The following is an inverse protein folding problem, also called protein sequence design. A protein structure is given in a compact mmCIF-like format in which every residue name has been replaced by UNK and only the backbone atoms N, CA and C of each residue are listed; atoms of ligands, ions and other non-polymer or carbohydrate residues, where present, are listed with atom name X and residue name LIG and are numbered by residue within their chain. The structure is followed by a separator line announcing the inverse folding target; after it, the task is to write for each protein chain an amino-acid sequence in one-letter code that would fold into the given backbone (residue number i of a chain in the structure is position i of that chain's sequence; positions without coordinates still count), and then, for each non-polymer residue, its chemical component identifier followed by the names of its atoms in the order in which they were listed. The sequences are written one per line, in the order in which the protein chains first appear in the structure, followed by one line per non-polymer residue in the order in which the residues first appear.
data_IF_458554230289
#
_entry.id   IF_458554230289
#
_cell.length_a   1.000
_cell.length_b   1.000
_cell.length_c   1.000
_cell.angle_alpha   90.00
_cell.angle_beta   90.00
_cell.angle_gamma   90.00
#
_symmetry.space_group_name_H-M   'P 1'
#
loop_
_entity.id
_entity.type
_entity.pdbx_description
1 polymer ?
#
# COMPACT_ATOMS: atom_id res chain seq x y z
N UNK A 1 9.35 -32.76 -15.37
CA UNK A 1 9.42 -30.69 -15.57
C UNK A 1 8.48 -29.66 -16.77
N UNK A 2 8.91 -30.10 -17.85
CA UNK A 2 7.68 -29.90 -18.86
C UNK A 2 6.21 -29.80 -18.81
N UNK A 3 5.92 -31.13 -18.20
CA UNK A 3 4.57 -30.78 -18.04
C UNK A 3 3.81 -30.20 -17.25
N UNK A 4 4.54 -29.99 -15.57
CA UNK A 4 4.14 -28.53 -14.63
C UNK A 4 3.91 -27.66 -15.09
N UNK A 5 5.17 -26.77 -16.69
CA UNK A 5 5.19 -26.04 -16.22
C UNK A 5 3.62 -25.10 -17.32
N UNK A 6 3.13 -26.50 -18.26
CA UNK A 6 2.20 -26.37 -18.92
C UNK A 6 0.95 -26.78 -18.79
N UNK A 7 0.87 -27.44 -17.08
CA UNK A 7 -0.24 -27.38 -16.66
C UNK A 7 -0.79 -25.59 -16.07
N UNK A 8 0.42 -24.82 -15.16
CA UNK A 8 0.44 -23.76 -15.16
C UNK A 8 -0.29 -22.76 -16.56
N UNK A 9 0.44 -22.83 -17.47
CA UNK A 9 0.01 -22.03 -18.34
C UNK A 9 -1.10 -22.30 -19.34
N UNK A 10 -1.77 -23.16 -19.22
CA UNK A 10 -3.17 -23.68 -19.51
C UNK A 10 -4.04 -23.13 -18.37
N UNK A 11 -3.78 -22.74 -17.37
CA UNK A 11 -4.73 -21.70 -16.16
C UNK A 11 -4.91 -20.33 -16.33
N UNK A 12 -3.20 -20.04 -16.41
CA UNK A 12 -3.00 -18.64 -16.19
C UNK A 12 -4.04 -17.48 -16.80
N UNK A 13 -5.12 -17.57 -17.46
CA UNK A 13 -5.71 -16.81 -18.12
C UNK A 13 -7.19 -16.89 -17.15
N UNK A 14 -7.06 -18.72 -16.65
CA UNK A 14 -8.55 -18.29 -15.60
C UNK A 14 -7.79 -17.78 -14.13
N UNK A 15 -6.46 -17.74 -13.75
CA UNK A 15 -6.01 -17.05 -12.81
C UNK A 15 -5.84 -15.82 -12.68
N UNK A 16 -5.75 -14.88 -14.10
CA UNK A 16 -6.38 -13.61 -14.35
C UNK A 16 -7.71 -13.37 -14.02
N UNK A 17 -8.64 -13.83 -14.77
CA UNK A 17 -10.24 -13.64 -14.09
C UNK A 17 -9.85 -13.96 -12.72
N UNK A 18 -9.81 -14.89 -11.88
CA UNK A 18 -9.76 -15.40 -10.87
C UNK A 18 -9.62 -14.31 -9.79
N UNK A 19 -8.27 -13.73 -10.35
CA UNK A 19 -7.85 -12.20 -9.69
C UNK A 19 -8.93 -10.80 -9.49
N UNK A 20 -9.36 -10.78 -10.41
CA UNK A 20 -10.33 -9.84 -10.94
C UNK A 20 -11.75 -9.86 -10.61
N UNK A 21 -12.28 -10.67 -10.10
CA UNK A 21 -13.80 -11.34 -9.62
C UNK A 21 -13.20 -11.42 -8.56
N UNK A 22 -12.77 -12.31 -7.51
CA UNK A 22 -12.58 -12.91 -6.25
C UNK A 22 -11.71 -12.09 -5.27
N UNK A 23 -10.96 -11.32 -6.08
CA UNK A 23 -9.32 -11.11 -4.84
C UNK A 23 -9.45 -9.50 -5.12
N UNK A 24 -10.38 -9.05 -5.57
CA UNK A 24 -10.56 -7.60 -5.79
C UNK A 24 -9.31 -6.87 -6.56
N UNK A 25 -8.49 -7.29 -7.40
CA UNK A 25 -7.18 -6.99 -7.97
C UNK A 25 -8.02 -6.24 -9.11
N UNK A 26 -7.73 -5.09 -9.64
CA UNK A 26 -8.42 -4.10 -10.44
C UNK A 26 -7.91 -4.89 -11.80
N UNK A 27 -8.78 -4.28 -13.04
CA UNK A 27 -8.16 -4.88 -14.39
C UNK A 27 -7.23 -3.91 -14.72
N UNK A 28 -7.21 -3.07 -14.22
CA UNK A 28 -5.57 -1.60 -14.86
C UNK A 28 -4.15 -2.68 -14.14
N UNK A 29 -4.84 -2.83 -12.45
CA UNK A 29 -3.27 -3.55 -12.23
C UNK A 29 -3.13 -4.86 -12.84
N UNK A 30 -3.94 -5.52 -12.88
CA UNK A 30 -3.59 -6.98 -14.09
C UNK A 30 -3.13 -6.55 -15.49
N UNK A 31 -3.52 -6.05 -16.11
CA UNK A 31 -2.93 -5.69 -17.49
C UNK A 31 -1.74 -4.41 -17.16
N UNK A 32 -1.61 -4.05 -16.32
CA UNK A 32 -0.13 -3.45 -15.92
C UNK A 32 1.09 -4.20 -15.20
N UNK A 33 0.61 -5.16 -14.30
CA UNK A 33 1.83 -6.10 -13.59
C UNK A 33 1.53 -6.88 -14.04
N UNK A 34 0.73 -7.76 -13.66
CA UNK A 34 0.46 -9.33 -13.38
C UNK A 34 0.49 -9.83 -14.71
N UNK A 35 -0.47 -9.62 -16.14
CA UNK A 35 0.04 -10.07 -17.30
C UNK A 35 1.13 -9.59 -18.32
N UNK A 36 1.73 -9.41 -18.03
CA UNK A 36 3.48 -8.94 -17.99
C UNK A 36 4.38 -10.32 -18.01
N UNK A 37 3.90 -10.81 -16.69
CA UNK A 37 4.61 -11.75 -16.21
C UNK A 37 4.74 -13.21 -17.27
N UNK A 38 5.70 -13.76 -17.49
CA UNK A 38 5.65 -15.00 -18.04
C UNK A 38 6.52 -15.86 -16.91
N UNK A 39 5.85 -17.12 -17.00
CA UNK A 39 6.18 -18.50 -16.21
C UNK A 39 7.71 -18.82 -16.37
N UNK A 40 8.60 -18.56 -16.01
CA UNK A 40 9.73 -19.09 -16.39
C UNK A 40 10.13 -20.68 -15.80
N UNK A 41 9.80 -21.08 -14.60
CA UNK A 41 9.95 -22.07 -14.33
C UNK A 41 9.00 -22.82 -13.01
N UNK A 42 8.67 -24.12 -13.57
CA UNK A 42 7.47 -24.58 -12.14
C UNK A 42 8.27 -25.59 -11.32
N UNK A 43 8.19 -25.67 -10.16
CA UNK A 43 9.12 -26.81 -9.62
C UNK A 43 8.03 -27.39 -8.78
N UNK A 44 7.99 -28.13 -7.84
CA UNK A 44 7.69 -28.78 -6.97
C UNK A 44 6.27 -28.56 -5.99
N UNK A 45 6.83 -26.72 -5.53
CA UNK A 45 5.89 -26.21 -4.50
C UNK A 45 6.71 -24.55 -4.58
N UNK A 46 6.84 -24.37 -6.10
CA UNK A 46 7.43 -23.05 -6.66
C UNK A 46 7.32 -22.66 -8.17
N UNK A 47 6.73 -21.58 -8.22
CA UNK A 47 6.72 -20.98 -9.50
C UNK A 47 7.92 -19.27 -9.67
N UNK A 48 8.18 -19.93 -10.38
CA UNK A 48 9.20 -18.35 -10.78
C UNK A 48 8.67 -17.61 -12.36
N UNK A 49 7.99 -16.58 -11.95
CA UNK A 49 7.54 -15.65 -12.90
C UNK A 49 8.53 -14.81 -12.95
N UNK A 50 9.18 -14.43 -14.57
CA UNK A 50 9.69 -13.49 -14.72
C UNK A 50 9.38 -11.71 -15.22
N UNK A 51 9.78 -11.08 -15.24
CA UNK A 51 9.51 -9.89 -15.59
C UNK A 51 10.61 -9.22 -16.68
N UNK A 52 9.83 -8.81 -17.49
CA UNK A 52 10.78 -8.06 -18.66
C UNK A 52 11.81 -6.85 -18.18
N UNK A 53 12.95 -6.72 -18.47
CA UNK A 53 13.94 -5.63 -18.18
C UNK A 53 13.40 -4.41 -18.08
N UNK A 54 12.58 -4.14 -18.66
CA UNK A 54 12.11 -2.76 -18.50
C UNK A 54 11.92 -1.60 -17.33
N UNK A 55 11.40 -3.17 -16.73
CA UNK A 55 10.49 -2.85 -15.38
C UNK A 55 11.31 -2.82 -14.33
N UNK A 56 12.66 -2.57 -14.37
CA UNK A 56 13.78 -2.78 -12.91
C UNK A 56 12.81 -3.66 -12.09
N UNK A 57 14.39 -3.51 -10.93
CA UNK A 57 14.16 -3.92 -9.57
C UNK A 57 12.71 -3.36 -8.43
N UNK A 58 12.62 -2.41 -9.16
CA UNK A 58 11.47 -1.27 -8.42
C UNK A 58 9.76 -2.23 -9.00
N UNK A 59 9.74 -2.51 -10.19
CA UNK A 59 8.54 -3.35 -10.77
C UNK A 59 8.66 -4.60 -10.08
N UNK A 60 9.67 -5.60 -9.54
CA UNK A 60 9.23 -6.55 -8.29
C UNK A 60 9.22 -5.99 -7.17
N UNK A 61 9.34 -4.73 -6.83
CA UNK A 61 9.51 -4.62 -5.16
C UNK A 61 7.91 -4.02 -5.13
N UNK A 62 7.49 -3.32 -6.23
CA UNK A 62 6.13 -3.21 -6.32
C UNK A 62 5.46 -4.18 -6.51
N UNK A 63 5.62 -5.19 -7.36
CA UNK A 63 4.52 -6.26 -7.26
C UNK A 63 4.12 -7.23 -5.70
N UNK A 64 5.57 -7.55 -5.15
CA UNK A 64 5.77 -8.11 -4.01
C UNK A 64 4.76 -6.76 -3.09
N UNK A 65 5.10 -5.77 -2.84
CA UNK A 65 4.50 -4.84 -2.23
C UNK A 65 3.22 -4.83 -2.24
N UNK A 66 2.48 -4.94 -3.09
CA UNK A 66 1.14 -5.38 -3.53
C UNK A 66 0.64 -6.44 -3.33
N UNK A 67 1.45 -7.78 -2.53
CA UNK A 67 1.14 -8.88 -2.30
C UNK A 67 0.68 -9.42 -3.84
N UNK A 68 0.85 -9.69 -4.62
CA UNK A 68 0.23 -10.23 -6.13
C UNK A 68 0.81 -11.99 -6.40
N UNK A 69 1.79 -11.69 -5.13
CA UNK A 69 2.40 -13.21 -5.16
C UNK A 69 1.72 -13.77 -4.73
N UNK A 70 1.47 -13.41 -3.36
CA UNK A 70 0.26 -13.92 -2.60
C UNK A 70 -1.36 -14.19 -2.88
N UNK A 71 -1.59 -13.55 -4.23
CA UNK A 71 -2.96 -13.73 -4.77
C UNK A 71 -2.72 -14.44 -5.86
N UNK A 72 -1.69 -14.57 -6.48
CA UNK A 72 -1.57 -15.15 -7.66
C UNK A 72 -0.96 -16.50 -6.80
N UNK A 73 -0.57 -16.50 -5.80
CA UNK A 73 -0.51 -18.61 -5.21
C UNK A 73 -2.11 -18.52 -4.58
N UNK A 74 -2.48 -17.73 -4.59
CA UNK A 74 -4.18 -18.62 -3.91
C UNK A 74 -4.60 -18.68 -5.15
N UNK A 75 -4.87 -17.82 -5.48
CA UNK A 75 -5.91 -17.95 -7.55
C UNK A 75 -5.50 -19.49 -7.57
N UNK A 76 -3.65 -19.78 -7.90
CA UNK A 76 -3.09 -21.28 -8.82
C UNK A 76 -3.82 -22.56 -7.87
N UNK A 77 -3.62 -21.90 -5.86
CA UNK A 77 -4.54 -23.00 -5.26
C UNK A 77 -5.76 -23.64 -5.39
N UNK A 78 -6.61 -22.54 -5.58
CA UNK A 78 -8.09 -23.24 -5.71
C UNK A 78 -8.06 -23.60 -6.88
N UNK A 79 -7.47 -23.03 -7.80
CA UNK A 79 -7.70 -23.71 -9.21
C UNK A 79 -7.11 -25.12 -9.55
N UNK A 80 -6.20 -25.23 -8.94
CA UNK A 80 -5.18 -26.69 -9.61
C UNK A 80 -4.92 -27.95 -8.03
N UNK A 81 -6.02 -26.89 -6.52
CA UNK A 81 -5.87 -27.51 -5.08
C UNK A 81 -3.78 -27.92 -4.46
N UNK A 82 -3.29 -27.35 -5.00
CA UNK A 82 -1.93 -27.23 -4.92
C UNK A 82 -1.30 -26.06 -4.09
N UNK A 83 -0.11 -25.36 -3.53
CA UNK A 83 0.10 -24.48 -2.60
C UNK A 83 1.43 -24.43 -3.68
N UNK A 84 1.51 -23.46 -4.36
CA UNK A 84 2.89 -22.65 -4.69
C UNK A 84 2.82 -22.14 -4.02
N UNK A 85 4.92 -21.31 -3.78
CA UNK A 85 5.46 -19.94 -3.88
C UNK A 85 6.09 -19.58 -4.67
N UNK A 86 5.52 -18.40 -5.11
CA UNK A 86 5.54 -17.37 -6.12
C UNK A 86 7.20 -16.93 -5.84
N UNK A 87 8.01 -16.82 -6.81
CA UNK A 87 9.47 -15.70 -6.69
C UNK A 87 9.47 -15.16 -8.38
N UNK A 88 9.71 -13.52 -8.18
CA UNK A 88 9.96 -13.13 -9.61
C UNK A 88 11.50 -12.96 -10.04
N UNK A 89 11.74 -13.02 -11.13
CA UNK A 89 13.06 -12.41 -11.62
C UNK A 89 12.99 -11.63 -12.56
N UNK A 90 13.80 -10.70 -12.72
CA UNK A 90 13.84 -9.91 -14.19
C UNK A 90 14.44 -10.65 -15.33
N UNK A 91 13.92 -10.81 -16.40
CA UNK A 91 14.99 -11.46 -17.42
C UNK A 91 15.94 -10.33 -17.83
N UNK A 92 17.21 -10.97 -18.02
CA UNK A 92 18.81 -10.45 -17.90
C UNK A 92 18.50 -10.14 -19.55
N UNK A 93 18.55 -8.87 -20.25
CA UNK A 93 19.39 -8.67 -21.16
C UNK A 93 20.91 -8.34 -21.55
N UNK A 94 21.50 -8.93 -22.17
CA UNK A 94 22.30 -9.23 -22.30
C UNK A 94 23.45 -7.75 -21.93
N UNK A 95 24.35 -7.88 -21.23
CA UNK A 95 25.46 -7.17 -20.77
C UNK A 95 25.33 -5.63 -20.78
N UNK A 96 25.26 -4.55 -19.84
CA UNK A 96 25.99 -3.20 -19.79
C UNK A 96 26.29 -3.07 -18.18
N UNK A 97 27.30 -2.40 -18.16
CA UNK A 97 28.12 -2.35 -16.86
C UNK A 97 27.43 -2.06 -15.41
N UNK A 98 28.14 -2.38 -14.41
CA UNK A 98 28.12 -2.37 -13.48
C UNK A 98 28.44 -1.07 -12.86
N UNK A 99 27.28 0.26 -12.58
CA UNK A 99 27.91 1.59 -11.27
C UNK A 99 27.83 0.64 -10.27
N UNK A 100 28.45 0.80 -9.65
CA UNK A 100 28.64 0.30 -8.57
C UNK A 100 27.77 0.64 -7.25
N UNK A 101 27.21 0.36 -5.82
CA UNK A 101 26.21 0.67 -5.20
C UNK A 101 26.54 1.86 -4.01
N UNK A 102 25.88 2.70 -4.62
CA UNK A 102 25.94 3.73 -3.41
C UNK A 102 25.03 3.79 -2.14
N UNK A 103 25.65 3.73 -1.35
CA UNK A 103 25.26 3.28 0.10
C UNK A 103 23.35 3.48 0.03
N UNK A 104 22.78 2.60 0.72
CA UNK A 104 21.68 2.51 1.01
C UNK A 104 21.00 3.95 1.58
N UNK A 105 20.42 4.05 0.94
CA UNK A 105 19.86 5.71 1.54
C UNK A 105 18.27 5.04 3.14
N UNK A 106 18.42 4.98 3.83
CA UNK A 106 17.53 4.91 5.02
C UNK A 106 16.13 4.84 4.88
N UNK A 107 15.29 4.22 5.13
CA UNK A 107 14.17 3.85 5.10
C UNK A 107 13.36 5.41 4.74
N UNK A 108 13.44 5.66 3.19
CA UNK A 108 11.90 6.88 3.19
C UNK A 108 10.64 6.31 2.92
N UNK A 109 10.28 5.66 4.69
CA UNK A 109 8.98 4.91 4.37
C UNK A 109 7.95 6.10 3.92
N UNK A 110 7.97 7.23 3.78
CA UNK A 110 7.17 8.32 3.18
C UNK A 110 6.67 8.37 1.83
N UNK A 111 5.83 7.16 1.64
CA UNK A 111 5.22 7.05 0.03
C UNK A 111 4.62 8.90 -0.46
N UNK A 112 4.92 9.96 0.33
CA UNK A 112 4.63 11.48 0.06
C UNK A 112 4.45 11.76 -1.21
N UNK A 113 3.73 12.72 -2.10
CA UNK A 113 3.82 13.28 -3.01
C UNK A 113 4.50 14.56 -2.63
N UNK A 114 5.68 14.78 -2.97
CA UNK A 114 6.78 16.34 -3.29
C UNK A 114 6.32 17.51 -3.70
N UNK A 115 4.85 17.41 -4.93
CA UNK A 115 4.49 18.63 -5.53
C UNK A 115 3.09 18.99 -3.92
N UNK A 116 2.96 17.79 -3.14
CA UNK A 116 1.15 18.40 -2.27
C UNK A 116 1.77 19.04 -0.98
N UNK A 117 1.88 20.73 -1.03
CA UNK A 117 2.48 21.25 -0.56
C UNK A 117 1.11 22.16 -0.20
N UNK A 118 1.40 22.97 1.43
CA UNK A 118 0.39 23.91 1.61
C UNK A 118 0.35 25.59 0.18
N UNK A 119 1.18 25.89 0.36
CA UNK A 119 1.92 26.97 -0.85
C UNK A 119 1.25 26.05 -2.23
N UNK A 120 1.40 25.18 -3.18
CA UNK A 120 0.55 24.41 -3.91
C UNK A 120 -0.78 24.51 -3.79
N UNK A 121 -1.33 23.99 -2.90
CA UNK A 121 -2.97 23.70 -2.72
C UNK A 121 -4.03 24.88 -3.01
N UNK A 122 -4.94 25.00 -3.95
CA UNK A 122 -5.25 25.81 -3.98
C UNK A 122 -7.20 26.14 -3.25
N UNK A 123 -6.80 26.97 -2.34
CA UNK A 123 -7.77 27.57 -1.21
C UNK A 123 -9.11 28.22 -2.23
N UNK A 124 -10.28 27.51 -1.83
CA UNK A 124 -11.98 28.21 -2.17
C UNK A 124 -12.72 28.06 -0.91
N UNK A 125 -13.67 28.47 -1.29
CA UNK A 125 -14.40 29.03 -0.19
C UNK A 125 -15.21 27.36 0.71
N UNK A 126 -15.25 26.65 -0.17
CA UNK A 126 -15.85 25.01 0.32
C UNK A 126 -14.58 24.03 0.74
N UNK A 127 -13.49 24.59 0.65
CA UNK A 127 -12.00 24.15 1.33
C UNK A 127 -11.44 24.71 2.39
N UNK A 128 -12.25 26.45 2.51
CA UNK A 128 -10.90 27.02 3.38
C UNK A 128 -11.36 26.58 4.96
N UNK A 129 -12.09 25.83 5.29
CA UNK A 129 -12.29 25.37 6.52
C UNK A 129 -11.06 23.89 6.93
N UNK A 130 -11.17 23.09 5.51
CA UNK A 130 -10.19 21.68 5.62
C UNK A 130 -8.86 22.33 5.86
N UNK A 131 -8.81 23.07 4.95
CA UNK A 131 -6.99 23.91 5.14
C UNK A 131 -6.80 24.43 6.58
N UNK A 132 -7.67 25.07 7.33
CA UNK A 132 -7.54 25.39 8.01
C UNK A 132 -7.45 24.61 9.67
N UNK A 133 -7.89 23.75 9.17
CA UNK A 133 -7.40 22.69 10.32
C UNK A 133 -6.20 22.15 10.12
N UNK A 134 -6.69 21.41 8.81
CA UNK A 134 -5.19 21.01 8.20
C UNK A 134 -3.54 22.06 8.83
N UNK A 135 -4.07 22.75 8.25
CA UNK A 135 -2.28 23.59 8.77
C UNK A 135 -2.86 23.73 10.44
N UNK A 136 -3.45 23.71 11.16
CA UNK A 136 -3.77 23.70 12.86
C UNK A 136 -2.79 22.21 13.15
N UNK A 137 -2.88 21.57 12.91
CA UNK A 137 -2.62 19.81 13.18
C UNK A 137 -1.49 19.93 12.42
N UNK A 138 -0.80 20.46 11.83
CA UNK A 138 0.13 20.34 10.92
C UNK A 138 1.95 21.54 12.21
N UNK A 139 0.89 22.00 12.60
CA UNK A 139 1.87 23.22 13.83
C UNK A 139 1.81 22.53 14.63
N UNK A 140 0.81 22.41 15.81
CA UNK A 140 0.46 21.66 16.58
C UNK A 140 -0.28 19.92 16.95
N UNK A 141 0.62 18.56 16.23
CA UNK A 141 -0.30 17.50 16.40
C UNK A 141 -0.61 17.37 17.47
N UNK A 142 -1.82 16.40 17.73
CA UNK A 142 -2.35 15.94 18.81
C UNK A 142 -3.18 16.90 20.15
N UNK A 143 -2.88 18.31 19.22
CA UNK A 143 -2.90 19.28 20.16
C UNK A 143 -4.79 19.98 19.90
N UNK A 144 -4.75 20.27 18.45
CA UNK A 144 -5.81 21.14 18.42
C UNK A 144 -6.84 20.52 17.68
N UNK A 145 -6.76 19.25 16.93
CA UNK A 145 -8.01 18.46 16.17
C UNK A 145 -7.50 16.83 16.30
N UNK A 146 -7.74 16.19 17.19
CA UNK A 146 -7.44 14.61 17.18
C UNK A 146 -8.53 13.69 17.48
N UNK A 147 -8.71 12.56 16.57
CA UNK A 147 -8.78 12.72 15.39
C UNK A 147 -8.78 13.69 14.19
N UNK A 148 -7.89 14.08 13.34
CA UNK A 148 -8.66 14.58 12.23
C UNK A 148 -9.53 13.81 11.00
N UNK A 149 -10.75 13.65 10.62
CA UNK A 149 -11.68 13.36 9.15
C UNK A 149 -11.60 14.54 8.58
N UNK A 150 -10.59 14.41 7.38
CA UNK A 150 -11.11 15.36 6.21
C UNK A 150 -11.97 14.49 5.23
N UNK A 151 -13.73 14.34 4.67
CA UNK A 151 -14.49 13.82 4.27
C UNK A 151 -14.87 14.34 3.13
N UNK A 152 -15.58 13.58 1.87
CA UNK A 152 -15.74 14.57 0.16
C UNK A 152 -15.80 13.92 -0.51
N UNK A 153 -16.43 14.40 -1.72
CA UNK A 153 -15.74 13.89 -3.21
C UNK A 153 -14.24 13.25 -3.26
N UNK A 154 -14.57 12.57 -4.30
CA UNK A 154 -12.91 13.11 -5.34
C UNK A 154 -12.74 13.97 -6.02
N UNK A 155 -11.54 13.91 -5.85
CA UNK A 155 -10.75 15.47 -6.84
C UNK A 155 -10.89 16.73 -5.95
N UNK A 156 -11.30 17.14 -4.19
CA UNK A 156 -11.30 18.17 -3.74
C UNK A 156 -10.18 18.08 -2.96
N UNK A 157 -9.04 17.29 -3.54
CA UNK A 157 -7.56 17.60 -2.68
C UNK A 157 -7.40 17.07 -1.29
N UNK A 158 -8.62 15.97 -0.66
CA UNK A 158 -7.86 15.49 0.45
C UNK A 158 -6.13 15.03 0.87
N UNK A 159 -6.57 14.57 -0.32
CA UNK A 159 -5.00 14.01 -0.19
C UNK A 159 -3.78 14.42 0.02
N UNK A 160 -3.88 16.01 -1.00
CA UNK A 160 -3.46 17.14 -1.54
C UNK A 160 -3.13 16.98 0.18
N UNK A 161 -4.08 18.05 1.24
CA UNK A 161 -3.82 18.16 2.74
C UNK A 161 -3.59 17.31 3.61
N UNK A 162 -3.40 15.79 3.37
CA UNK A 162 -2.93 14.70 4.24
C UNK A 162 -1.35 15.15 3.69
N UNK A 163 -0.98 15.08 2.34
CA UNK A 163 0.49 14.89 2.41
C UNK A 163 1.38 16.53 2.78
N UNK A 164 0.26 17.29 2.67
CA UNK A 164 0.74 18.60 2.79
C UNK A 164 1.32 18.60 4.70
N UNK A 165 0.30 17.92 5.43
CA UNK A 165 0.70 18.14 7.01
C UNK A 165 1.83 17.28 7.18
N UNK A 166 2.01 16.02 6.36
CA UNK A 166 3.22 15.21 6.51
C UNK A 166 4.13 16.14 5.83
N UNK A 167 4.34 17.19 5.12
CA UNK A 167 5.95 17.47 4.62
C UNK A 167 5.84 18.81 6.04
N UNK A 168 4.78 19.11 6.25
CA UNK A 168 4.84 19.98 7.00
C UNK A 168 5.91 19.87 8.61
N UNK A 169 5.13 18.74 9.17
CA UNK A 169 5.16 18.16 10.60
C UNK A 169 7.06 17.50 10.07
N UNK A 170 7.21 17.02 9.03
CA UNK A 170 8.95 16.14 8.43
C UNK A 170 10.02 17.74 8.47
N UNK A 171 9.40 18.38 8.15
CA UNK A 171 10.50 20.10 7.68
C UNK A 171 10.46 20.78 8.68
N UNK A 172 9.30 21.11 9.57
CA UNK A 172 9.04 21.82 10.63
C UNK A 172 10.08 21.33 12.19
N UNK A 173 9.53 19.71 12.55
CA UNK A 173 9.79 18.91 13.78
C UNK A 173 10.43 17.62 12.80
N UNK A 174 11.56 17.49 13.02
CA UNK A 174 12.13 16.12 12.34
C UNK A 174 12.23 15.13 13.74
N UNK A 175 11.74 15.53 14.83
CA UNK A 175 11.60 14.53 15.98
C UNK A 175 10.33 13.38 15.88
N UNK A 176 9.74 14.22 15.30
CA UNK A 176 8.20 13.50 14.82
C UNK A 176 8.48 12.24 14.03
N UNK A 177 8.27 10.98 14.29
CA UNK A 177 7.73 9.89 13.38
C UNK A 177 6.27 10.28 12.85
N UNK A 178 6.53 10.11 11.30
CA UNK A 178 5.47 10.84 10.94
C UNK A 178 4.90 9.20 9.91
N UNK A 179 4.04 8.69 10.07
CA UNK A 179 3.78 7.44 8.89
C UNK A 179 2.19 7.98 7.60
N UNK A 180 2.59 7.68 6.89
CA UNK A 180 1.95 7.59 5.97
C UNK A 180 1.72 6.80 5.09
N UNK A 181 0.37 5.98 5.40
CA UNK A 181 -0.43 4.49 4.82
C UNK A 181 -1.41 4.87 4.16
N UNK A 182 -1.49 4.08 3.24
CA UNK A 182 -2.88 3.66 2.52
C UNK A 182 -3.74 2.66 3.20
N UNK A 183 -4.95 2.43 3.01
CA UNK A 183 -5.78 1.75 3.21
C UNK A 183 -5.53 -0.03 3.15
N UNK A 184 -4.52 0.25 2.33
CA UNK A 184 -4.84 -1.05 1.43
C UNK A 184 -3.19 -1.46 1.71
N UNK A 185 -2.46 -0.48 1.83
CA UNK A 185 -1.17 -1.27 2.30
C UNK A 185 -1.52 -1.39 3.61
N UNK A 186 -2.00 -1.12 4.73
CA UNK A 186 -2.34 -1.14 5.97
C UNK A 186 -2.56 -2.68 6.14
N UNK A 187 -3.72 -2.98 5.35
CA UNK A 187 -4.49 -4.32 4.90
C UNK A 187 -3.59 -5.40 4.58
N UNK A 188 -2.70 -4.83 3.42
CA UNK A 188 -1.48 -5.67 3.21
C UNK A 188 -0.58 -6.01 4.85
N UNK A 189 0.16 -5.45 5.17
CA UNK A 189 0.82 -5.79 6.04
C UNK A 189 0.02 -6.37 7.54
N UNK A 190 -1.49 -6.04 7.83
CA UNK A 190 -1.82 -6.91 9.14
C UNK A 190 -2.39 -8.47 8.04
N UNK A 191 -2.17 -8.74 6.73
CA UNK A 191 -2.28 -10.04 6.40
C UNK A 191 -0.84 -10.79 6.34
N UNK A 192 0.00 -10.14 6.14
CA UNK A 192 1.65 -10.55 6.05
C UNK A 192 1.77 -10.44 8.14
N UNK A 193 1.48 -9.76 8.66
CA UNK A 193 1.81 -10.11 9.78
C UNK A 193 0.85 -11.07 10.57
N UNK A 194 -0.05 -12.18 9.68
CA UNK A 194 -0.51 -12.90 10.74
C UNK A 194 -0.15 -14.48 9.67
N UNK A 195 -0.06 -14.11 8.56
CA UNK A 195 0.47 -15.38 7.52
C UNK A 195 2.03 -15.56 8.59
N UNK A 196 2.87 -14.85 9.21
CA UNK A 196 4.05 -14.81 8.97
C UNK A 196 4.28 -14.87 10.82
N UNK A 197 2.93 -15.11 11.75
CA UNK A 197 2.91 -15.03 13.39
C UNK A 197 3.72 -13.83 13.56
N UNK A 198 3.77 -12.61 12.86
CA UNK A 198 4.68 -11.30 13.28
C UNK A 198 3.74 -9.95 13.56
N UNK A 199 2.57 -10.43 14.52
CA UNK A 199 1.77 -9.05 14.51
C UNK A 199 1.91 -7.90 15.66
N UNK A 200 3.06 -9.04 16.56
CA UNK A 200 3.75 -8.03 17.71
C UNK A 200 5.01 -7.22 16.63
N UNK A 201 5.23 -7.37 16.03
CA UNK A 201 6.08 -6.65 14.91
C UNK A 201 5.31 -5.47 14.83
N UNK A 202 4.29 -5.23 13.24
CA UNK A 202 3.31 -4.68 13.39
C UNK A 202 2.50 -3.88 14.58
N UNK A 203 2.05 -4.23 15.46
CA UNK A 203 2.07 -3.51 16.50
C UNK A 203 2.69 -2.34 17.45
N UNK A 204 4.15 -3.06 17.36
CA UNK A 204 5.01 -2.25 18.04
C UNK A 204 5.77 -1.51 16.57
N UNK A 205 5.67 -1.40 15.11
CA UNK A 205 5.61 -0.13 14.15
C UNK A 205 5.02 0.58 14.47
N UNK A 206 3.56 0.16 14.65
CA UNK A 206 2.62 1.35 14.74
C UNK A 206 2.35 2.39 15.91
N UNK A 207 2.70 1.27 17.33
CA UNK A 207 2.42 2.55 18.67
C UNK A 207 3.80 3.08 18.25
N UNK A 208 5.17 3.31 17.69
CA UNK A 208 6.10 4.23 17.84
C UNK A 208 6.41 5.36 16.78
N UNK A 209 4.82 5.41 16.30
CA UNK A 209 4.61 6.42 15.29
C UNK A 209 4.10 7.94 16.18
N UNK A 210 4.24 8.90 16.11
CA UNK A 210 4.02 10.05 16.72
C UNK A 210 2.53 10.46 15.55
N UNK A 211 2.80 10.34 14.37
CA UNK A 211 1.66 10.82 13.58
C UNK A 211 1.25 10.08 12.61
N UNK A 212 -0.23 9.56 12.59
CA UNK A 212 -0.89 8.32 11.59
C UNK A 212 -1.51 9.04 10.89
N UNK A 213 -1.24 9.14 9.62
CA UNK A 213 -1.93 9.27 8.51
C UNK A 213 -2.34 8.34 7.69
N UNK A 214 -3.70 7.98 7.42
CA UNK A 214 -4.31 6.88 6.99
C UNK A 214 -5.25 7.28 5.96
N UNK A 215 -5.12 7.18 4.63
CA UNK A 215 -5.77 7.35 2.83
C UNK A 215 -6.89 6.29 2.92
N UNK A 216 -7.78 6.91 2.32
CA UNK A 216 -8.80 6.33 2.23
C UNK A 216 -9.33 4.81 2.82
N UNK A 217 -9.92 5.28 4.40
CA UNK A 217 -10.01 4.25 5.63
C UNK A 217 -11.15 3.65 4.83
N UNK A 218 -11.98 3.51 4.00
CA UNK A 218 -13.34 2.74 3.74
C UNK A 218 -12.82 1.51 3.36
N UNK A 219 -11.92 1.21 2.90
CA UNK A 219 -11.29 -0.07 2.21
C UNK A 219 -11.13 -0.68 3.25
N UNK A 220 -11.02 -0.79 4.08
CA UNK A 220 -10.89 -1.34 5.41
C UNK A 220 -12.09 -2.18 5.88
N UNK A 221 -13.36 -1.75 5.44
CA UNK A 221 -14.95 -2.43 5.48
C UNK A 221 -14.92 -3.22 4.92
N UNK A 222 -15.12 -4.49 5.97
CA UNK A 222 -16.12 -5.62 5.52
C UNK A 222 -14.46 -7.19 5.73
N UNK A 223 -12.80 -6.03 5.83
CA UNK A 223 -12.19 -7.16 6.48
C UNK A 223 -11.94 -7.17 7.83
N UNK A 224 -12.30 -8.05 8.73
CA UNK A 224 -12.73 -8.03 10.05
C UNK A 224 -11.52 -7.78 10.74
N UNK A 225 -10.65 -8.69 10.05
CA UNK A 225 -9.02 -8.99 10.85
C UNK A 225 -8.80 -7.60 10.78
N UNK A 226 -8.31 -7.05 9.70
CA UNK A 226 -7.81 -5.66 9.24
C UNK A 226 -8.70 -5.06 10.15
N UNK A 227 -9.57 -4.79 10.12
CA UNK A 227 -10.80 -3.70 10.92
C UNK A 227 -10.72 -4.07 12.60
N UNK A 228 -10.12 -5.11 12.94
CA UNK A 228 -9.75 -5.05 14.40
C UNK A 228 -8.59 -4.58 15.10
N UNK A 229 -7.48 -4.93 13.98
CA UNK A 229 -6.25 -4.64 14.37
C UNK A 229 -5.99 -3.07 13.97
N UNK A 230 -6.77 -2.45 13.02
CA UNK A 230 -6.79 -1.12 13.07
C UNK A 230 -7.25 -0.72 14.07
N UNK A 231 -8.89 -0.55 14.63
CA UNK A 231 -9.19 -0.63 16.06
C UNK A 231 -8.19 -0.59 16.81
N UNK A 232 -7.66 -1.84 17.07
CA UNK A 232 -6.71 -1.81 18.25
C UNK A 232 -5.30 -0.56 18.29
N UNK A 233 -4.54 -0.34 17.01
CA UNK A 233 -4.06 0.70 16.67
C UNK A 233 -4.38 2.29 16.45
N UNK A 234 -5.60 2.12 16.58
CA UNK A 234 -6.06 3.82 16.41
C UNK A 234 -5.68 3.52 18.07
N UNK A 235 -6.55 3.06 19.06
CA UNK A 235 -6.48 3.05 20.07
C UNK A 235 -5.32 3.39 21.12
N UNK A 236 -4.15 2.47 20.67
CA UNK A 236 -3.52 2.64 21.33
C UNK A 236 -2.38 3.80 21.06
N UNK A 237 -2.88 4.76 19.88
CA UNK A 237 -1.94 6.22 19.32
C UNK A 237 -3.26 6.90 20.14
N UNK A 238 -4.50 6.99 20.01
CA UNK A 238 -5.14 7.80 21.06
C UNK A 238 -5.42 8.26 22.48
N UNK A 239 -4.92 7.19 23.02
CA UNK A 239 -4.96 7.17 24.37
C UNK A 239 -3.66 7.65 24.51
N UNK A 240 -2.33 7.34 23.66
CA UNK A 240 -0.87 7.90 23.72
C UNK A 240 -0.96 9.37 23.41
N UNK A 241 -2.41 9.94 23.13
CA UNK A 241 -1.56 11.38 22.69
C UNK A 241 -1.20 11.70 21.42
N UNK A 242 -0.87 10.56 20.47
CA UNK A 242 -0.41 10.80 19.02
C UNK A 242 -1.20 11.03 17.89
N UNK A 243 -0.93 11.97 17.14
CA UNK A 243 -1.81 12.49 16.27
C UNK A 243 -2.29 11.56 15.07
N UNK A 244 -3.95 11.13 15.01
CA UNK A 244 -4.57 10.62 14.13
C UNK A 244 -5.32 11.33 13.08
N UNK A 245 -4.83 11.00 11.57
CA UNK A 245 -5.51 11.56 10.42
C UNK A 245 -6.50 10.88 9.35
N UNK A 246 -7.29 10.97 9.19
CA UNK A 246 -7.94 9.59 8.41
C UNK A 246 -8.68 10.74 7.11
N UNK A 247 -8.61 10.17 5.91
CA UNK A 247 -9.15 10.48 4.68
C UNK A 247 -10.32 9.55 4.40
N UNK A 248 -11.80 9.75 4.33
CA UNK A 248 -13.00 9.44 3.62
C UNK A 248 -13.42 9.68 2.52
N UNK A 249 -13.58 8.90 1.44
CA UNK A 249 -14.26 9.41 0.80
C UNK A 249 -15.52 8.54 0.55
N UNK A 250 -16.27 10.07 0.52
CA UNK A 250 -17.97 9.91 0.44
C UNK A 250 -18.35 9.54 -1.33
N UNK A 251 -18.55 8.49 -2.06
CA UNK A 251 -19.10 8.32 -2.71
C UNK A 251 -20.44 9.00 -3.25
N UNK A 252 -21.14 9.67 -3.93
CA UNK A 252 -22.28 9.91 -3.59
C UNK A 252 -23.24 8.36 -4.54
N UNK A 253 -24.45 8.47 -3.37
CA UNK A 253 -25.37 7.46 -3.68
C UNK A 253 -25.81 7.61 -5.18
N UNK A 254 -25.63 6.80 -6.36
CA UNK A 254 -26.11 6.45 -7.34
C UNK A 254 -27.65 6.41 -7.47
N UNK A 255 -28.07 7.29 -7.90
CA UNK A 255 -29.52 7.63 -8.50
C UNK A 255 -30.19 6.46 -9.29
#
# INVERSE_FOLDING_TARGET
MLSMKNEIEKIWDDVLVKLEQEHDVSSAAINAWIKPLHIKDVQSNKIILSLDAKYDERGIQFIKKKMYDFYISLAISDLTGKKYDIEFELEKDGEKPQETPAAAPEHDNNNLNPRYTFDTFVIGDNNRMAHAASIAVAEAPAEAYNPLFLYGGAGLGKTHLMHSIAHYIIEHNSSLNVLYVTSEDFTNEVINSIQHKKQEELRSKYRNIDVLLVDDIQFVIGKESTQQEFFHTFNALYNSKKQILSLIHISEPTR
#
